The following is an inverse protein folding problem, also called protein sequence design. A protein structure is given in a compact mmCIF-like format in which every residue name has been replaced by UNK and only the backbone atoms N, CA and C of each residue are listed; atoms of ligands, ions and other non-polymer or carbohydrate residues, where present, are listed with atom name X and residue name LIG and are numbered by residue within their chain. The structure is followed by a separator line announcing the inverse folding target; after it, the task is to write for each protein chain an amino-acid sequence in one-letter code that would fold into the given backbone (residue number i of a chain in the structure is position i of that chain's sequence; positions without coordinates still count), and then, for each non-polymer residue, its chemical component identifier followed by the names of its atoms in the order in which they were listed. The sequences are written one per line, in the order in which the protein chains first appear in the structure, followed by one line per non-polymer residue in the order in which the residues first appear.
data_IF_281897457334
#
_entry.id   IF_281897457334
#
_cell.length_a   1.000
_cell.length_b   1.000
_cell.length_c   1.000
_cell.angle_alpha   90.00
_cell.angle_beta   90.00
_cell.angle_gamma   90.00
#
_symmetry.space_group_name_H-M   'P 1'
#
loop_
_entity.id
_entity.type
_entity.pdbx_description
1 polymer ?
#
# COMPACT_ATOMS: atom_id res chain seq x y z
N UNK A 1 -13.88 11.75 -23.92
CA UNK A 1 -12.64 12.33 -23.47
C UNK A 1 -11.81 10.53 -22.91
N UNK A 2 -10.60 11.15 -22.71
CA UNK A 2 -9.28 10.14 -22.36
C UNK A 2 -9.70 10.19 -21.01
N UNK A 3 -9.27 8.43 -20.39
CA UNK A 3 -9.82 8.46 -18.71
C UNK A 3 -8.95 9.14 -18.04
N UNK A 4 -7.84 9.86 -18.19
CA UNK A 4 -6.71 10.36 -17.52
C UNK A 4 -6.97 11.92 -17.22
N UNK A 5 -7.59 12.58 -18.46
CA UNK A 5 -8.53 13.90 -18.50
C UNK A 5 -9.35 13.83 -17.77
N UNK A 6 -10.70 12.90 -17.54
CA UNK A 6 -11.83 12.85 -16.57
C UNK A 6 -11.66 12.74 -15.32
N UNK A 7 -10.48 12.11 -15.15
CA UNK A 7 -10.08 11.66 -13.50
C UNK A 7 -9.18 13.21 -12.98
N UNK A 8 -8.25 13.66 -13.97
CA UNK A 8 -7.82 14.76 -14.09
C UNK A 8 -8.49 16.26 -13.35
N UNK A 9 -9.62 15.88 -13.99
CA UNK A 9 -10.53 17.58 -13.97
C UNK A 9 -11.63 16.82 -12.68
N UNK A 10 -11.56 15.73 -12.71
CA UNK A 10 -12.38 15.61 -11.18
C UNK A 10 -11.87 15.75 -9.88
N UNK A 11 -10.19 15.42 -9.96
CA UNK A 11 -9.39 15.40 -8.73
C UNK A 11 -8.60 16.59 -8.77
N UNK A 12 -8.67 17.69 -9.32
CA UNK A 12 -7.62 18.67 -9.92
C UNK A 12 -6.36 18.59 -10.25
N UNK A 13 -6.19 17.44 -10.66
CA UNK A 13 -4.83 16.99 -10.97
C UNK A 13 -4.00 16.96 -12.18
N UNK A 14 -3.02 16.66 -12.64
CA UNK A 14 -2.30 16.82 -14.37
C UNK A 14 -1.34 15.15 -14.22
N UNK A 15 -1.95 14.59 -13.93
CA UNK A 15 -1.58 13.13 -14.41
C UNK A 15 -1.35 12.25 -15.53
N UNK A 16 -0.11 11.78 -15.83
CA UNK A 16 -0.09 11.23 -17.27
C UNK A 16 -1.31 9.72 -17.18
N UNK A 17 -1.57 8.88 -18.12
CA UNK A 17 -2.07 7.68 -18.21
C UNK A 17 -0.69 6.76 -18.06
N UNK A 18 0.16 7.16 -18.09
CA UNK A 18 1.33 6.07 -17.08
C UNK A 18 1.70 5.99 -15.92
N UNK A 19 1.32 7.25 -14.83
CA UNK A 19 1.35 7.75 -14.14
C UNK A 19 0.24 7.26 -13.18
N UNK A 20 -0.89 6.93 -13.77
CA UNK A 20 -2.28 6.55 -13.05
C UNK A 20 -1.80 4.80 -13.28
N UNK A 21 -1.58 4.85 -14.56
CA UNK A 21 -1.30 2.47 -14.72
C UNK A 21 -0.20 2.47 -13.72
N UNK A 22 0.59 3.39 -12.95
CA UNK A 22 1.79 2.53 -12.17
C UNK A 22 0.71 2.66 -11.20
N UNK A 23 0.61 3.61 -10.44
CA UNK A 23 -0.75 3.83 -9.46
C UNK A 23 -1.70 2.63 -9.12
N UNK A 24 -2.43 2.31 -10.31
CA UNK A 24 -3.35 1.53 -10.29
C UNK A 24 -2.35 -0.13 -10.22
N UNK A 25 -1.67 -0.37 -10.60
CA UNK A 25 -0.80 -1.49 -9.94
C UNK A 25 0.03 -1.31 -8.56
N UNK A 26 0.04 -0.20 -7.95
CA UNK A 26 0.26 0.11 -6.85
C UNK A 26 -0.92 -0.65 -6.04
N UNK A 27 -1.92 0.09 -6.01
CA UNK A 27 -3.18 -0.15 -5.21
C UNK A 27 -3.40 -1.71 -5.44
N UNK A 28 -3.13 -2.03 -6.40
CA UNK A 28 -3.45 -3.19 -6.42
C UNK A 28 -2.34 -4.37 -5.77
N UNK A 29 -1.57 -4.05 -5.34
CA UNK A 29 -0.29 -4.60 -4.60
C UNK A 29 -0.44 -4.29 -3.06
N UNK A 30 -0.43 -3.69 -2.63
CA UNK A 30 -1.21 -2.89 -1.45
C UNK A 30 -2.31 -3.65 -1.00
N UNK A 31 -3.50 -3.60 -1.71
CA UNK A 31 -4.59 -4.11 -1.41
C UNK A 31 -4.63 -6.20 -1.23
N UNK A 32 -3.74 -6.68 -2.29
CA UNK A 32 -3.04 -7.93 -1.96
C UNK A 32 -1.93 -8.31 -0.35
N UNK A 33 -1.55 -7.07 -0.56
CA UNK A 33 -0.65 -7.57 1.09
C UNK A 33 -1.78 -7.25 2.26
N UNK A 34 -2.67 -5.92 2.41
CA UNK A 34 -4.02 -5.92 3.41
C UNK A 34 -5.05 -6.89 3.90
N UNK A 35 -5.33 -7.47 1.89
CA UNK A 35 -5.84 -8.46 2.38
C UNK A 35 -5.48 -9.73 3.00
N UNK A 36 -4.59 -9.87 2.91
CA UNK A 36 -3.49 -11.08 3.66
C UNK A 36 -3.24 -10.65 5.12
N UNK A 37 -3.13 -9.75 5.41
CA UNK A 37 -2.45 -9.47 6.78
C UNK A 37 -4.01 -9.08 7.38
N UNK A 38 -5.13 -8.86 6.72
CA UNK A 38 -6.72 -8.94 7.43
C UNK A 38 -6.87 -10.34 7.48
N UNK A 39 -6.74 -11.49 6.73
CA UNK A 39 -6.59 -13.23 7.53
C UNK A 39 -5.97 -13.30 8.52
N UNK A 40 -4.95 -12.90 8.89
CA UNK A 40 -4.28 -13.16 10.33
C UNK A 40 -5.10 -12.98 11.59
N UNK A 41 -4.49 -13.19 12.78
CA UNK A 41 -5.36 -12.70 13.64
C UNK A 41 -5.15 -11.81 14.52
N UNK A 42 -5.33 -11.30 15.07
CA UNK A 42 -5.31 -9.21 15.55
C UNK A 42 -5.52 -8.35 14.48
N UNK A 43 -5.07 -8.79 13.36
CA UNK A 43 -5.09 -7.51 12.39
C UNK A 43 -6.50 -7.00 12.32
N UNK A 44 -6.89 -6.03 12.68
CA UNK A 44 -8.24 -4.86 12.58
C UNK A 44 -7.77 -3.67 11.17
N UNK A 45 -8.81 -3.65 10.60
CA UNK A 45 -9.14 -2.62 9.96
C UNK A 45 -9.27 -0.85 10.26
N UNK A 46 -8.62 0.28 10.20
CA UNK A 46 -9.63 1.40 10.94
C UNK A 46 -9.66 1.85 9.59
N UNK A 47 -11.49 2.23 9.55
CA UNK A 47 -11.92 2.71 8.46
C UNK A 47 -11.45 4.55 8.66
N UNK A 48 -11.40 4.49 9.74
CA UNK A 48 -11.26 6.43 10.05
C UNK A 48 -10.15 6.89 9.61
N UNK A 49 -8.50 5.64 9.68
CA UNK A 49 -7.46 6.31 9.57
C UNK A 49 -7.26 5.85 8.08
N UNK A 50 -7.85 5.03 7.65
CA UNK A 50 -7.39 4.01 6.44
C UNK A 50 -5.90 3.07 7.08
N UNK A 51 -6.23 2.11 7.94
CA UNK A 51 -4.83 1.59 8.45
C UNK A 51 -5.07 0.14 9.42
N UNK A 52 -4.45 -0.62 9.13
CA UNK A 52 -4.14 -1.49 9.66
C UNK A 52 -3.79 -1.21 11.60
N UNK A 53 -5.13 -1.32 12.20
CA UNK A 53 -4.58 -1.31 13.82
C UNK A 53 -4.25 -2.77 14.29
N UNK A 54 -3.50 -3.20 15.03
CA UNK A 54 -2.73 -4.07 15.32
C UNK A 54 -1.52 -3.52 16.45
N UNK A 55 -1.18 -4.35 17.53
CA UNK A 55 0.30 -3.84 17.94
C UNK A 55 1.32 -3.95 17.16
N UNK A 56 2.71 -2.91 17.62
CA UNK A 56 3.72 -3.15 16.67
C UNK A 56 4.81 -4.44 16.52
N UNK A 57 4.66 -4.90 17.85
CA UNK A 57 5.18 -5.99 17.85
C UNK A 57 4.84 -7.60 16.41
N UNK A 58 3.41 -7.45 16.29
CA UNK A 58 2.47 -7.90 15.54
C UNK A 58 3.17 -7.65 13.91
N UNK A 59 3.41 -6.37 13.73
CA UNK A 59 3.82 -5.72 12.40
C UNK A 59 5.20 -6.13 12.63
N UNK A 60 5.68 -5.91 13.76
CA UNK A 60 7.59 -6.56 13.28
C UNK A 60 7.89 -8.06 13.24
N UNK A 61 6.80 -9.11 13.61
CA UNK A 61 6.84 -10.67 13.01
C UNK A 61 6.53 -10.68 11.99
N UNK A 62 5.20 -9.98 11.28
CA UNK A 62 5.28 -10.23 10.04
C UNK A 62 6.66 -9.88 9.24
N UNK A 63 6.51 -8.51 9.14
CA UNK A 63 7.95 -7.68 8.36
C UNK A 63 9.44 -8.76 8.65
N UNK A 64 9.25 -9.30 9.37
CA UNK A 64 10.49 -10.48 9.97
C UNK A 64 10.07 -11.50 9.00
N UNK A 65 9.01 -12.19 9.17
CA UNK A 65 8.37 -13.33 7.80
C UNK A 65 8.77 -12.77 6.67
N UNK A 66 8.30 -11.59 5.93
CA UNK A 66 8.42 -11.42 4.67
C UNK A 66 9.74 -11.70 4.52
N UNK A 67 10.50 -10.62 5.21
CA UNK A 67 11.74 -10.80 5.13
C UNK A 67 12.96 -11.66 4.93
N UNK A 68 12.25 -12.91 5.60
CA UNK A 68 12.89 -14.25 5.67
C UNK A 68 12.48 -15.09 4.67
N UNK A 69 10.96 -15.04 3.83
CA UNK A 69 10.92 -15.36 2.47
C UNK A 69 12.09 -15.02 1.33
N UNK A 70 12.73 -14.10 1.41
CA UNK A 70 13.12 -13.13 0.48
C UNK A 70 14.69 -13.94 0.77
N UNK A 71 15.37 -14.36 -0.60
CA UNK A 71 16.53 -15.03 -1.06
C UNK A 71 17.43 -13.49 -0.13
N UNK A 72 18.56 -13.89 0.71
CA UNK A 72 19.60 -13.19 1.34
C UNK A 72 19.95 -12.48 0.50
N UNK A 73 19.91 -10.99 0.12
CA UNK A 73 20.04 -9.64 0.10
C UNK A 73 19.96 -8.79 -1.40
N UNK A 74 18.06 -9.59 -1.70
CA UNK A 74 17.39 -8.91 -2.10
C UNK A 74 16.73 -8.11 -1.62
N UNK A 75 16.07 -7.06 -1.88
CA UNK A 75 14.98 -6.11 -1.28
C UNK A 75 13.34 -6.74 -2.19
N UNK A 76 13.37 -7.12 -1.35
CA UNK A 76 11.48 -7.45 -1.53
C UNK A 76 10.57 -6.13 -1.77
N UNK A 77 10.27 -5.84 -2.92
CA UNK A 77 9.36 -5.05 -3.31
C UNK A 77 7.91 -5.09 -2.14
N UNK A 78 7.58 -6.56 -2.02
CA UNK A 78 6.41 -6.82 -0.68
C UNK A 78 6.84 -5.95 0.51
N UNK A 79 8.17 -6.09 1.21
CA UNK A 79 8.73 -5.81 1.98
C UNK A 79 8.31 -4.21 2.63
N UNK A 80 9.01 -3.34 1.44
CA UNK A 80 9.23 -2.27 1.65
C UNK A 80 7.45 -2.21 1.37
N UNK A 81 6.86 -2.26 0.86
CA UNK A 81 5.67 -1.81 0.49
C UNK A 81 4.45 -2.12 1.77
N UNK A 82 4.95 -3.10 2.35
CA UNK A 82 4.30 -3.49 3.83
C UNK A 82 4.61 -2.46 4.68
N UNK A 83 5.93 -2.28 5.05
CA UNK A 83 6.51 -0.70 6.16
C UNK A 83 6.37 0.26 5.36
N UNK A 84 5.96 0.78 4.00
CA UNK A 84 5.38 2.07 3.35
C UNK A 84 3.67 2.08 4.23
N UNK A 85 3.55 0.60 4.00
CA UNK A 85 1.72 0.85 4.68
C UNK A 85 1.81 1.09 6.05
N UNK A 86 2.29 0.27 6.70
CA UNK A 86 2.47 0.67 8.51
C UNK A 86 2.93 2.18 9.12
N UNK A 87 3.74 2.78 8.18
CA UNK A 87 4.30 4.13 8.07
C UNK A 87 3.07 4.88 8.11
N UNK A 88 2.67 4.54 6.64
CA UNK A 88 1.77 5.94 6.55
C UNK A 88 -0.18 5.37 5.85
N UNK A 89 -0.14 4.43 6.10
CA UNK A 89 -1.77 3.29 5.83
C UNK A 89 -1.80 3.45 4.31
N UNK A 90 -3.05 3.14 4.07
CA UNK A 90 -3.52 3.19 2.51
C UNK A 90 -3.54 4.46 2.08
N UNK A 91 -2.73 5.57 2.42
CA UNK A 91 -3.11 6.82 1.91
C UNK A 91 -2.59 6.96 0.22
N UNK A 92 -3.76 6.71 -0.35
CA UNK A 92 -3.89 6.95 -1.76
C UNK A 92 -3.35 8.30 -2.41
N UNK A 93 -3.54 9.24 -1.77
CA UNK A 93 -3.68 10.82 -1.78
C UNK A 93 -2.58 11.29 -1.06
N UNK A 94 -1.41 11.26 -0.60
CA UNK A 94 -0.55 11.60 -0.15
C UNK A 94 -0.25 12.12 -1.51
N UNK A 95 -0.50 13.91 -2.24
CA UNK A 95 0.39 14.29 -3.43
C UNK A 95 1.70 14.80 -2.82
N UNK A 96 2.45 14.16 -2.82
CA UNK A 96 4.08 14.74 -2.91
C UNK A 96 3.88 14.75 -4.46
N UNK A 97 3.99 15.97 -4.80
CA UNK A 97 4.18 17.16 -6.06
C UNK A 97 5.73 17.07 -5.86
#
# INVERSE_FOLDING_TARGET
MAIADSFNNACGTAFTVTQLKNRYKQIQVDFKIIKRLKKLSRWLWNDNTCMLEVDDDVWDVELAAIKAKVEKGKLDPEYKRAVAIRNSGFLLWHNTL
#
